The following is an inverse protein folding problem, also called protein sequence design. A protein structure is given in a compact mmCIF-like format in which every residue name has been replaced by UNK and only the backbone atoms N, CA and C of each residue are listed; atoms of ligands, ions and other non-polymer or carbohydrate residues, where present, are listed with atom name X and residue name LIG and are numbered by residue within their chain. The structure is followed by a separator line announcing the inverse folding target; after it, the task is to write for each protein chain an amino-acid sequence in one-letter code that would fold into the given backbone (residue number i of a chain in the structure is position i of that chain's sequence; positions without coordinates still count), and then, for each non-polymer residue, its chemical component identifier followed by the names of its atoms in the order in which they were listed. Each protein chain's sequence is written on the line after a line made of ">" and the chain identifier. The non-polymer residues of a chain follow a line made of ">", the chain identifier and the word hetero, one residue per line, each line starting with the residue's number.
data_IF_074508802938
#
_entry.id   IF_074508802938
#
_cell.length_a   1.000
_cell.length_b   1.000
_cell.length_c   1.000
_cell.angle_alpha   90.00
_cell.angle_beta   90.00
_cell.angle_gamma   90.00
#
_symmetry.space_group_name_H-M   'P 1'
#
loop_
_entity.id
_entity.type
_entity.pdbx_description
1 polymer ?
#
# COMPACT_ATOMS: atom_id res chain seq x y z
N UNK A 1 -37.34 -3.43 33.64
CA UNK A 1 -36.85 -2.19 33.70
C UNK A 1 -36.04 -1.80 32.97
N UNK A 2 -35.48 -2.23 31.74
CA UNK A 2 -34.23 -1.79 31.04
C UNK A 2 -34.63 -1.22 29.77
N UNK A 3 -35.25 -0.55 28.98
CA UNK A 3 -35.86 0.05 28.05
C UNK A 3 -35.60 1.43 27.47
N UNK A 4 -35.05 2.07 28.46
CA UNK A 4 -34.57 3.65 28.62
C UNK A 4 -33.60 4.20 27.90
N UNK A 5 -32.39 3.56 27.74
CA UNK A 5 -31.17 3.88 27.99
C UNK A 5 -30.52 3.97 26.32
N UNK A 6 -31.52 3.33 25.32
CA UNK A 6 -30.48 3.32 23.95
C UNK A 6 -31.03 4.87 23.04
N UNK A 7 -32.30 5.40 23.83
CA UNK A 7 -32.96 6.64 22.86
C UNK A 7 -32.02 8.39 23.62
N UNK A 8 -31.15 8.36 24.24
CA UNK A 8 -30.26 9.45 24.84
C UNK A 8 -28.63 9.19 24.05
N UNK A 9 -28.65 8.14 23.20
CA UNK A 9 -27.49 8.51 23.21
C UNK A 9 -27.62 8.90 21.60
N UNK A 10 -28.57 8.50 20.91
CA UNK A 10 -29.25 8.89 19.41
C UNK A 10 -29.23 10.49 19.46
N UNK A 11 -29.91 11.23 20.11
CA UNK A 11 -29.96 12.70 20.73
C UNK A 11 -28.79 13.58 20.93
N UNK A 12 -27.66 13.31 21.25
CA UNK A 12 -26.54 13.82 21.97
C UNK A 12 -25.47 14.12 20.44
N UNK A 13 -25.33 12.98 19.45
CA UNK A 13 -24.77 12.78 17.95
C UNK A 13 -25.47 13.55 17.13
N UNK A 14 -26.77 14.04 17.11
CA UNK A 14 -27.63 15.02 16.67
C UNK A 14 -26.86 16.78 16.62
N UNK A 15 -26.15 16.69 17.36
CA UNK A 15 -26.35 18.16 18.21
C UNK A 15 -25.10 18.67 18.09
N UNK A 16 -24.00 18.31 17.57
CA UNK A 16 -22.42 18.23 17.53
C UNK A 16 -22.33 18.95 15.81
N UNK A 17 -23.17 18.75 15.32
CA UNK A 17 -23.17 19.23 13.75
C UNK A 17 -23.82 20.97 13.41
N UNK A 18 -23.78 21.49 13.95
CA UNK A 18 -24.46 22.69 13.86
C UNK A 18 -23.47 23.70 14.21
N UNK A 19 -22.24 23.84 14.36
CA UNK A 19 -21.19 24.63 15.15
C UNK A 19 -19.83 25.12 14.86
N UNK A 20 -20.12 24.42 13.28
CA UNK A 20 -18.66 24.52 12.74
C UNK A 20 -18.86 25.49 11.00
N UNK A 21 -19.81 26.39 10.71
CA UNK A 21 -20.31 27.37 9.87
C UNK A 21 -19.91 28.87 10.91
N UNK A 22 -18.99 29.69 10.04
CA UNK A 22 -18.96 30.69 10.39
C UNK A 22 -18.04 31.69 11.43
N UNK A 23 -16.59 31.39 10.70
CA UNK A 23 -15.72 32.06 11.12
C UNK A 23 -14.92 32.55 10.59
N UNK A 24 -14.90 32.75 9.07
CA UNK A 24 -13.82 33.27 7.78
C UNK A 24 -14.41 34.78 7.96
N UNK A 25 -13.16 35.73 7.41
CA UNK A 25 -13.73 37.19 7.61
C UNK A 25 -13.12 38.17 8.52
N UNK A 26 -12.41 38.58 8.52
CA UNK A 26 -11.28 39.14 9.26
C UNK A 26 -9.82 40.19 8.72
N UNK A 27 -10.04 40.83 7.42
CA UNK A 27 -8.69 41.19 6.87
C UNK A 27 -8.30 42.14 8.31
N UNK A 28 -6.23 41.82 7.49
CA UNK A 28 -5.63 42.72 8.49
C UNK A 28 -4.71 42.75 7.22
N UNK A 29 -4.47 43.93 6.62
CA UNK A 29 -3.65 44.43 5.77
C UNK A 29 -2.59 43.85 6.64
N UNK A 30 -1.21 43.65 5.25
CA UNK A 30 0.11 43.85 5.38
C UNK A 30 0.74 43.96 3.84
N UNK A 31 1.27 45.17 3.81
CA UNK A 31 2.06 46.00 2.46
C UNK A 31 2.52 44.56 2.10
N UNK A 32 2.93 44.86 0.49
CA UNK A 32 4.84 44.77 0.09
C UNK A 32 5.83 45.53 0.45
N UNK A 33 7.01 44.47 1.12
CA UNK A 33 7.99 44.73 0.80
C UNK A 33 8.81 44.21 -0.12
N UNK A 34 9.40 45.12 -1.15
CA UNK A 34 10.09 45.32 -2.11
C UNK A 34 11.57 45.25 -1.27
N UNK A 35 12.41 44.02 -1.94
CA UNK A 35 13.62 44.34 -1.53
C UNK A 35 14.51 43.66 -2.41
N UNK A 36 14.53 43.75 -3.59
CA UNK A 36 16.23 43.23 -4.53
C UNK A 36 17.46 43.07 -4.32
N UNK A 37 17.84 42.09 -4.58
CA UNK A 37 19.80 41.81 -5.16
C UNK A 37 19.70 41.24 -5.54
N UNK A 38 20.16 41.10 -6.77
CA UNK A 38 21.54 40.60 -7.62
C UNK A 38 21.24 39.18 -7.71
N UNK A 39 21.82 38.19 -8.17
CA UNK A 39 22.41 38.36 -9.76
C UNK A 39 23.72 37.78 -9.86
N UNK A 40 23.56 36.47 -9.79
CA UNK A 40 24.41 35.53 -10.49
C UNK A 40 24.11 34.40 -11.93
N UNK A 41 23.80 34.48 -13.20
CA UNK A 41 23.95 34.36 -14.26
C UNK A 41 24.77 32.94 -14.14
N UNK A 42 25.43 31.96 -14.65
CA UNK A 42 26.37 31.12 -15.44
C UNK A 42 25.76 30.05 -15.95
N UNK A 43 25.64 30.07 -17.63
CA UNK A 43 25.49 29.20 -17.57
C UNK A 43 26.85 28.83 -18.57
N UNK A 44 26.57 27.58 -19.27
CA UNK A 44 28.01 26.63 -19.82
C UNK A 44 28.29 25.46 -19.73
N UNK A 45 27.43 24.55 -20.78
CA UNK A 45 28.52 24.12 -21.77
C UNK A 45 29.25 23.38 -21.31
N UNK A 46 29.73 21.89 -21.77
CA UNK A 46 30.57 21.22 -22.09
C UNK A 46 30.17 19.97 -22.45
N UNK A 47 30.20 19.86 -24.04
CA UNK A 47 30.57 18.85 -24.41
C UNK A 47 31.32 17.50 -24.77
N UNK A 48 31.42 16.46 -24.50
CA UNK A 48 32.04 15.16 -25.12
C UNK A 48 31.93 14.14 -24.34
N UNK A 49 31.54 12.92 -25.79
CA UNK A 49 31.55 12.59 -26.65
C UNK A 49 32.39 11.03 -26.33
N UNK A 50 31.71 9.88 -27.06
CA UNK A 50 31.61 8.30 -26.62
C UNK A 50 30.44 7.78 -27.26
N UNK A 51 30.69 7.55 -28.96
CA UNK A 51 30.63 6.25 -29.68
C UNK A 51 30.37 5.16 -28.91
N UNK A 52 29.20 4.59 -29.47
CA UNK A 52 29.42 3.52 -30.67
C UNK A 52 28.01 2.53 -31.04
N UNK A 53 28.00 2.45 -32.40
CA UNK A 53 27.08 1.25 -33.43
C UNK A 53 26.09 0.68 -32.70
N UNK A 54 25.07 0.96 -34.25
CA UNK A 54 24.96 0.32 -34.77
C UNK A 54 24.17 -0.69 -35.57
N UNK A 55 23.41 -0.53 -36.27
CA UNK A 55 22.54 -1.23 -37.46
C UNK A 55 21.83 -0.74 -38.07
N UNK A 56 21.93 -0.41 -39.65
CA UNK A 56 20.98 -0.30 -40.73
C UNK A 56 20.32 -1.71 -40.73
N UNK A 57 19.41 -1.28 -42.06
CA UNK A 57 18.94 -1.20 -43.24
C UNK A 57 17.80 -1.48 -43.41
N UNK A 58 17.03 -0.45 -44.43
CA UNK A 58 15.58 -0.75 -45.19
C UNK A 58 15.46 -2.30 -45.75
N UNK A 59 13.85 -2.41 -46.41
CA UNK A 59 13.40 -2.88 -47.43
C UNK A 59 12.06 -3.68 -46.77
N UNK A 60 10.85 -3.31 -47.35
CA UNK A 60 10.42 -3.22 -48.64
C UNK A 60 9.70 -4.36 -49.19
N UNK A 61 8.90 -4.34 -49.06
CA UNK A 61 7.46 -4.85 -50.30
C UNK A 61 6.43 -5.75 -50.43
N UNK A 62 5.20 -5.20 -51.10
CA UNK A 62 4.84 -6.14 -51.21
C UNK A 62 3.38 -6.55 -50.90
N UNK A 63 1.64 -5.64 -51.33
CA UNK A 63 0.72 -6.05 -51.80
C UNK A 63 0.41 -7.17 -52.81
N UNK A 64 -0.07 -8.56 -52.75
CA UNK A 64 -1.10 -9.04 -53.68
C UNK A 64 -2.10 -9.79 -52.62
N UNK A 65 -3.30 -10.12 -53.00
CA UNK A 65 -4.28 -10.76 -53.01
C UNK A 65 -4.37 -12.15 -53.43
N UNK A 66 -4.83 -13.54 -52.59
CA UNK A 66 -5.57 -14.18 -53.26
C UNK A 66 -6.26 -15.17 -52.80
N UNK A 67 -7.49 -15.64 -52.85
CA UNK A 67 -8.76 -16.14 -52.30
C UNK A 67 -8.64 -17.71 -52.50
N UNK A 68 -9.21 -18.73 -51.62
CA UNK A 68 -9.97 -20.00 -51.82
C UNK A 68 -9.64 -21.10 -51.19
N UNK A 69 -10.66 -21.38 -50.88
CA UNK A 69 -10.78 -22.83 -49.78
C UNK A 69 -10.39 -24.01 -50.08
N UNK A 70 -10.21 -24.76 -49.59
CA UNK A 70 -10.17 -26.23 -50.00
C UNK A 70 -9.74 -27.26 -48.74
N UNK A 71 -10.74 -28.40 -48.44
CA UNK A 71 -10.41 -29.31 -47.25
C UNK A 71 -9.28 -30.19 -47.03
N UNK A 72 -9.07 -31.26 -46.25
CA UNK A 72 -8.53 -32.33 -46.15
C UNK A 72 -7.27 -32.74 -45.58
N UNK A 73 -7.07 -33.23 -44.55
CA UNK A 73 -6.33 -34.64 -44.37
C UNK A 73 -4.99 -33.88 -43.64
N UNK A 74 -5.21 -34.55 -42.28
CA UNK A 74 -3.47 -35.29 -41.19
C UNK A 74 -2.62 -34.74 -40.39
N UNK A 75 -2.19 -35.39 -39.48
CA UNK A 75 -1.55 -34.52 -38.14
C UNK A 75 -0.29 -34.97 -38.19
N UNK A 76 0.27 -34.73 -36.73
CA UNK A 76 0.37 -33.34 -35.95
C UNK A 76 1.77 -32.51 -35.69
N UNK A 77 1.94 -31.16 -36.09
CA UNK A 77 2.86 -30.43 -35.73
C UNK A 77 2.81 -29.56 -34.16
N UNK A 78 3.81 -29.92 -33.78
CA UNK A 78 3.99 -29.43 -31.83
C UNK A 78 3.99 -27.55 -32.83
N UNK A 79 3.07 -26.99 -32.29
CA UNK A 79 3.66 -25.18 -32.08
C UNK A 79 3.71 -24.75 -30.69
N UNK A 80 5.11 -24.91 -29.88
CA UNK A 80 4.94 -23.83 -28.83
C UNK A 80 4.80 -22.69 -29.35
N UNK A 81 3.53 -21.99 -29.13
CA UNK A 81 3.72 -20.37 -28.59
C UNK A 81 2.65 -19.89 -27.71
N UNK A 82 2.58 -19.45 -26.85
CA UNK A 82 1.43 -18.36 -25.86
C UNK A 82 1.57 -18.90 -24.57
N UNK A 83 2.58 -18.74 -23.28
CA UNK A 83 2.56 -18.47 -22.10
C UNK A 83 1.20 -17.02 -21.97
N UNK A 84 -0.01 -17.71 -22.14
CA UNK A 84 -1.49 -16.78 -21.48
C UNK A 84 -0.65 -17.14 -19.67
N UNK A 85 -0.73 -15.57 -19.68
CA UNK A 85 -0.52 -15.75 -18.10
C UNK A 85 -1.93 -15.72 -17.74
N UNK A 86 -2.40 -16.50 -17.01
CA UNK A 86 -3.46 -16.75 -16.29
C UNK A 86 -4.24 -15.70 -16.47
N UNK A 87 -5.56 -15.09 -16.47
CA UNK A 87 -6.53 -13.99 -16.39
C UNK A 87 -6.25 -14.33 -14.68
N UNK A 88 -5.86 -13.33 -13.83
CA UNK A 88 -5.86 -13.26 -12.36
C UNK A 88 -7.19 -12.59 -12.00
N UNK A 89 -7.58 -14.67 -11.74
CA UNK A 89 -9.29 -14.43 -11.69
C UNK A 89 -9.26 -13.75 -9.77
N UNK A 90 -9.98 -13.11 -9.55
CA UNK A 90 -9.68 -12.22 -7.91
C UNK A 90 -9.50 -13.58 -7.09
N UNK A 91 -9.13 -13.49 -6.21
CA UNK A 91 -8.63 -14.24 -5.39
C UNK A 91 -10.16 -14.79 -4.11
N UNK A 92 -10.03 -16.13 -4.54
CA UNK A 92 -11.42 -16.30 -3.99
C UNK A 92 -11.51 -16.20 -2.27
N UNK A 93 -12.29 -15.24 -1.91
CA UNK A 93 -12.26 -14.69 -0.45
C UNK A 93 -12.13 -15.70 0.40
N UNK A 94 -12.62 -16.90 0.19
CA UNK A 94 -11.89 -18.33 1.50
C UNK A 94 -10.78 -18.39 1.92
N UNK A 95 -9.44 -18.21 0.38
CA UNK A 95 -8.65 -18.92 0.86
C UNK A 95 -7.53 -17.20 1.49
N UNK A 96 -8.04 -16.31 1.79
CA UNK A 96 -7.48 -14.80 2.41
C UNK A 96 -7.90 -14.90 3.65
N UNK A 97 -8.60 -15.91 4.17
CA UNK A 97 -9.56 -15.22 5.46
C UNK A 97 -8.04 -16.39 6.73
N UNK A 98 -6.81 -16.69 6.45
CA UNK A 98 -5.87 -17.65 7.16
C UNK A 98 -4.95 -16.99 6.64
N UNK A 99 -3.53 -16.79 7.77
CA UNK A 99 -2.23 -16.63 7.01
C UNK A 99 -2.14 -17.80 6.97
N UNK A 100 -1.10 -18.28 6.25
CA UNK A 100 -0.61 -19.86 5.72
C UNK A 100 0.60 -20.21 6.43
N UNK A 101 1.13 -20.89 6.51
CA UNK A 101 2.32 -21.65 7.08
C UNK A 101 2.93 -21.68 5.81
N UNK A 102 4.28 -21.62 5.75
CA UNK A 102 4.83 -21.35 4.82
C UNK A 102 6.19 -21.01 5.01
N UNK A 103 7.38 -20.52 4.10
CA UNK A 103 8.42 -20.29 4.09
C UNK A 103 8.25 -18.33 3.93
N UNK A 104 9.41 -17.76 3.96
CA UNK A 104 8.77 -16.18 3.78
C UNK A 104 8.85 -15.81 2.20
N UNK A 105 9.14 -16.53 1.42
CA UNK A 105 8.28 -16.49 -0.03
C UNK A 105 6.48 -16.92 -0.20
N UNK A 106 6.17 -17.93 0.79
CA UNK A 106 4.97 -18.38 0.32
C UNK A 106 3.91 -17.18 1.20
N UNK A 107 5.00 -16.59 2.21
CA UNK A 107 4.23 -15.63 3.18
C UNK A 107 4.16 -14.04 2.02
N UNK A 108 4.92 -13.95 1.45
CA UNK A 108 5.26 -12.95 0.35
C UNK A 108 3.87 -13.00 -0.61
N UNK A 109 3.89 -13.87 -1.21
CA UNK A 109 3.02 -14.23 -2.28
C UNK A 109 1.58 -14.15 -1.32
N UNK A 110 1.41 -14.27 -0.28
CA UNK A 110 -0.03 -14.33 0.71
C UNK A 110 -0.19 -12.75 0.86
N UNK A 111 0.50 -11.79 1.11
CA UNK A 111 0.59 -10.38 1.62
C UNK A 111 0.39 -10.21 0.15
N UNK A 112 1.07 -9.98 -1.23
CA UNK A 112 0.66 -9.75 -2.25
C UNK A 112 -0.68 -10.05 -2.99
N UNK A 113 -1.30 -11.23 -2.44
CA UNK A 113 -2.63 -11.75 -2.98
C UNK A 113 -3.69 -10.90 -1.98
N UNK A 114 -3.29 -10.59 -0.42
CA UNK A 114 -4.30 -9.31 0.30
C UNK A 114 -4.29 -7.97 -0.26
N UNK A 115 -3.00 -7.63 -0.49
CA UNK A 115 -2.81 -6.65 -1.17
C UNK A 115 -3.76 -5.75 -2.28
N UNK A 116 -4.07 -7.14 -3.49
CA UNK A 116 -4.93 -6.80 -4.37
C UNK A 116 -6.10 -6.69 -4.18
N UNK A 117 -6.63 -7.85 -3.16
CA UNK A 117 -7.93 -7.55 -2.29
C UNK A 117 -8.63 -6.37 -1.64
N UNK A 118 -7.49 -6.08 -0.89
CA UNK A 118 -7.65 -4.83 -0.16
C UNK A 118 -7.63 -3.52 -1.26
N UNK A 119 -7.05 -3.69 -2.13
CA UNK A 119 -7.35 -2.54 -3.22
C UNK A 119 -8.34 -2.71 -4.46
N UNK A 120 -9.10 -3.85 -4.02
CA UNK A 120 -10.31 -4.65 -4.92
C UNK A 120 -11.36 -3.59 -3.74
N UNK A 121 -11.30 -4.31 -2.91
CA UNK A 121 -12.38 -3.83 -1.69
C UNK A 121 -12.43 -2.29 -1.49
N UNK A 122 -11.29 -1.90 -1.58
CA UNK A 122 -11.32 0.03 -1.84
C UNK A 122 -11.85 0.72 -2.99
N UNK A 123 -11.93 0.18 -4.25
CA UNK A 123 -11.87 0.67 -5.42
C UNK A 123 -14.16 0.53 -4.98
N UNK A 124 -14.12 -0.82 -4.43
CA UNK A 124 -15.67 -0.93 -4.40
C UNK A 124 -16.45 -0.36 -3.74
N UNK A 125 -15.65 0.27 -2.69
CA UNK A 125 -16.15 1.36 -1.34
C UNK A 125 -16.56 2.57 -2.20
N UNK A 126 -15.66 3.13 -3.36
CA UNK A 126 -15.85 4.58 -3.94
C UNK A 126 -16.67 4.30 -4.89
N UNK A 127 -17.33 3.21 -4.93
CA UNK A 127 -17.95 2.88 -6.46
C UNK A 127 -19.41 3.77 -5.77
N UNK A 128 -19.89 4.55 -6.61
CA UNK A 128 -21.17 4.77 -6.59
C UNK A 128 -22.63 4.26 -7.07
N UNK A 129 -21.99 2.83 -7.71
CA UNK A 129 -22.73 1.54 -7.52
C UNK A 129 -23.19 0.97 -6.21
N UNK A 130 -21.89 0.99 -5.55
CA UNK A 130 -22.30 0.14 -4.42
C UNK A 130 -23.58 0.19 -3.53
N UNK A 131 -24.53 -0.41 -3.22
CA UNK A 131 -25.91 -0.04 -2.45
C UNK A 131 -25.50 0.01 -1.06
N UNK A 132 -25.81 0.70 -0.21
CA UNK A 132 -25.43 1.02 1.39
C UNK A 132 -24.94 -0.35 2.06
N UNK A 133 -25.63 -1.13 2.29
CA UNK A 133 -25.82 -2.12 3.08
C UNK A 133 -24.56 -3.20 2.19
N UNK A 134 -24.40 -2.97 1.57
CA UNK A 134 -23.41 -3.38 0.63
C UNK A 134 -21.29 -2.67 0.93
N UNK A 135 -21.59 -1.63 1.16
CA UNK A 135 -20.50 -0.80 1.67
C UNK A 135 -20.44 -0.77 3.46
N UNK A 136 -21.29 -1.75 4.14
CA UNK A 136 -20.85 -1.55 5.38
C UNK A 136 -19.93 -3.18 5.38
N UNK A 137 -20.67 -4.09 4.44
CA UNK A 137 -20.44 -5.39 4.32
C UNK A 137 -18.66 -5.22 3.70
N UNK A 138 -18.29 -4.51 2.78
CA UNK A 138 -17.05 -4.28 2.24
C UNK A 138 -16.28 -3.61 3.12
N UNK A 139 -16.72 -2.56 4.23
CA UNK A 139 -15.67 -2.12 4.78
C UNK A 139 -15.39 -2.88 6.25
N UNK A 140 -16.42 -3.73 7.01
CA UNK A 140 -16.21 -4.90 7.72
C UNK A 140 -15.26 -6.30 7.06
N UNK A 141 -15.10 -6.30 5.69
CA UNK A 141 -14.25 -7.14 5.21
C UNK A 141 -12.63 -6.60 5.42
N UNK A 142 -12.83 -5.26 4.25
CA UNK A 142 -11.78 -4.32 4.43
C UNK A 142 -10.80 -4.38 5.93
N UNK A 143 -11.64 -4.15 7.15
CA UNK A 143 -11.09 -3.62 8.32
C UNK A 143 -10.40 -5.38 9.09
N UNK A 144 -10.97 -6.65 8.61
CA UNK A 144 -10.61 -7.54 8.92
C UNK A 144 -9.71 -8.61 8.18
N UNK A 145 -8.95 -8.22 7.01
CA UNK A 145 -7.86 -8.05 6.31
C UNK A 145 -6.70 -7.82 7.17
N UNK A 146 -6.76 -6.47 7.49
CA UNK A 146 -5.32 -6.01 8.04
C UNK A 146 -4.39 -6.54 9.30
N UNK A 147 -5.40 -7.24 10.34
CA UNK A 147 -4.23 -8.16 11.12
C UNK A 147 -3.99 -9.52 10.42
N UNK A 148 -4.33 -10.03 9.52
CA UNK A 148 -3.63 -10.98 8.91
C UNK A 148 -2.81 -10.44 8.17
N UNK A 149 -3.15 -9.58 7.22
CA UNK A 149 -1.72 -8.90 6.73
C UNK A 149 -0.40 -8.62 7.46
N UNK A 150 -0.91 -7.54 9.05
CA UNK A 150 0.04 -7.58 9.34
C UNK A 150 0.93 -8.99 10.40
N UNK A 151 0.04 -9.62 10.52
CA UNK A 151 0.28 -11.11 11.19
C UNK A 151 1.33 -12.08 10.23
N UNK A 152 1.17 -12.17 8.74
CA UNK A 152 1.44 -12.74 7.50
C UNK A 152 3.07 -11.93 7.94
N UNK A 153 3.07 -10.58 7.62
CA UNK A 153 4.18 -9.95 7.53
C UNK A 153 5.29 -10.29 8.97
N UNK A 154 4.97 -10.20 10.14
CA UNK A 154 5.20 -10.12 11.18
C UNK A 154 5.92 -11.83 11.25
N UNK A 155 5.31 -13.32 10.71
CA UNK A 155 5.85 -14.19 10.57
C UNK A 155 7.40 -14.59 9.65
N UNK A 156 6.99 -13.22 8.11
CA UNK A 156 8.31 -13.30 7.66
C UNK A 156 9.43 -12.60 8.14
N UNK A 157 9.31 -11.38 9.19
CA UNK A 157 10.53 -11.00 9.93
C UNK A 157 11.09 -11.81 10.85
N UNK A 158 10.13 -12.60 11.93
CA UNK A 158 10.58 -13.70 12.64
C UNK A 158 11.34 -14.52 11.85
N UNK A 159 11.18 -15.02 10.58
CA UNK A 159 12.51 -16.15 9.55
C UNK A 159 13.56 -15.54 9.82
N UNK A 160 14.41 -16.83 9.97
CA UNK A 160 16.13 -16.18 10.08
C UNK A 160 16.56 -16.49 8.46
N UNK A 161 16.10 -17.02 7.76
CA UNK A 161 15.55 -17.31 6.39
C UNK A 161 15.33 -16.09 5.11
N UNK A 162 14.90 -15.29 5.65
CA UNK A 162 14.27 -13.88 4.73
C UNK A 162 15.41 -13.11 4.76
N UNK A 163 15.54 -12.82 3.19
CA UNK A 163 16.70 -12.17 2.94
C UNK A 163 16.46 -10.55 3.79
N UNK A 164 17.23 -9.54 3.53
CA UNK A 164 16.73 -8.33 3.52
C UNK A 164 15.91 -7.26 3.33
N UNK A 165 15.58 -7.69 1.46
CA UNK A 165 14.73 -7.24 0.40
C UNK A 165 13.19 -7.30 1.09
N UNK A 166 12.99 -9.20 1.52
CA UNK A 166 11.71 -9.83 1.92
C UNK A 166 11.50 -9.02 3.81
N UNK A 167 12.63 -9.06 4.09
CA UNK A 167 12.67 -8.66 5.38
C UNK A 167 12.02 -6.52 5.59
N UNK A 168 12.60 -5.81 4.64
CA UNK A 168 12.30 -4.56 4.20
C UNK A 168 10.59 -4.68 4.20
N UNK A 169 10.39 -5.72 2.99
CA UNK A 169 9.14 -5.40 2.79
C UNK A 169 7.70 -5.69 3.41
N UNK A 170 8.22 -7.14 4.35
CA UNK A 170 7.23 -7.08 5.41
C UNK A 170 7.35 -5.99 6.70
N UNK A 171 8.10 -5.61 6.78
CA UNK A 171 8.00 -4.44 8.06
C UNK A 171 7.13 -3.27 7.56
N UNK A 172 7.59 -2.79 6.01
CA UNK A 172 6.71 -2.13 5.54
C UNK A 172 4.95 -2.43 5.67
N UNK A 173 4.91 -3.14 5.34
CA UNK A 173 3.62 -4.08 5.20
C UNK A 173 2.74 -4.21 6.84
N UNK A 174 3.92 -4.62 7.91
CA UNK A 174 3.51 -5.15 8.92
C UNK A 174 3.01 -3.48 9.51
N UNK A 175 3.99 -2.65 9.42
CA UNK A 175 3.76 -1.41 10.05
C UNK A 175 2.55 -0.40 9.23
N UNK A 176 2.42 -0.48 8.13
CA UNK A 176 1.32 0.25 7.38
C UNK A 176 -0.68 -0.85 7.87
N UNK A 177 0.06 -1.91 8.26
CA UNK A 177 -1.25 -2.61 8.80
C UNK A 177 -1.41 -2.51 10.22
N UNK A 178 -0.53 -2.32 11.00
CA UNK A 178 -0.78 -1.77 12.62
C UNK A 178 -1.52 -0.50 12.76
N UNK A 179 -0.37 0.64 11.33
CA UNK A 179 -1.17 2.02 11.37
C UNK A 179 -2.47 1.85 11.50
N UNK A 180 -3.03 1.79 10.25
CA UNK A 180 -4.43 1.04 9.87
C UNK A 180 -5.31 0.54 10.71
N UNK A 181 -5.04 -0.54 11.73
CA UNK A 181 -5.81 -0.99 12.98
C UNK A 181 -5.74 0.33 13.91
N UNK A 182 -4.38 0.97 14.26
CA UNK A 182 -4.59 2.03 15.37
C UNK A 182 -5.58 3.04 14.81
N UNK A 183 -5.59 3.25 13.23
CA UNK A 183 -6.68 5.37 12.91
C UNK A 183 -8.11 4.41 13.08
N UNK A 184 -8.58 2.37 13.15
CA UNK A 184 -9.81 1.96 13.04
C UNK A 184 -9.96 2.03 14.84
N UNK A 185 -9.06 2.28 15.78
CA UNK A 185 -9.10 1.80 17.13
C UNK A 185 -9.20 0.76 17.35
N UNK A 186 -8.06 -0.06 17.33
CA UNK A 186 -8.26 -1.85 17.46
C UNK A 186 -7.35 -1.51 18.79
N UNK A 187 -7.83 -2.02 19.67
CA UNK A 187 -7.00 -2.17 20.99
C UNK A 187 -6.10 -3.09 20.27
N UNK A 188 -4.30 -2.37 21.28
CA UNK A 188 -3.22 -3.09 21.11
C UNK A 188 -2.98 -2.90 20.08
N UNK A 189 -2.93 -2.18 19.00
CA UNK A 189 -2.42 -2.40 17.81
C UNK A 189 -1.08 -1.32 17.76
N UNK A 190 -1.34 -0.22 18.49
CA UNK A 190 -0.26 0.57 18.89
C UNK A 190 0.99 0.05 19.92
N UNK A 191 0.47 -0.91 20.75
CA UNK A 191 1.60 -1.84 21.25
C UNK A 191 2.14 -2.75 20.44
N UNK A 192 1.67 -3.32 19.40
CA UNK A 192 1.81 -4.16 18.29
C UNK A 192 2.83 -3.55 17.61
N UNK A 193 2.90 -2.34 17.57
CA UNK A 193 3.57 -1.39 16.26
C UNK A 193 5.31 -0.95 17.27
N UNK A 194 5.00 -1.22 18.47
CA UNK A 194 6.30 -0.52 19.31
C UNK A 194 6.83 -2.07 19.07
N UNK A 195 6.37 -3.39 19.75
CA UNK A 195 6.69 -4.17 19.59
C UNK A 195 7.40 -4.84 18.75
N UNK A 196 7.19 -4.19 17.09
CA UNK A 196 7.55 -4.21 15.89
C UNK A 196 8.59 -3.69 15.96
N UNK A 197 8.80 -2.39 15.78
CA UNK A 197 9.99 -1.60 16.16
C UNK A 197 11.23 -2.26 16.96
N UNK A 198 10.11 -2.43 17.90
CA UNK A 198 11.75 -3.39 18.98
C UNK A 198 12.14 -4.20 18.49
N UNK A 199 11.32 -5.10 17.31
CA UNK A 199 12.10 -6.32 17.00
C UNK A 199 13.02 -6.10 15.89
N UNK A 200 13.10 -4.99 15.28
CA UNK A 200 13.77 -5.42 14.04
C UNK A 200 14.95 -4.02 14.35
N UNK A 201 14.86 -3.19 15.59
CA UNK A 201 15.62 -1.72 16.05
C UNK A 201 17.59 -2.08 16.12
N UNK A 202 17.56 -3.81 15.86
CA UNK A 202 18.86 -4.06 16.20
C UNK A 202 19.47 -5.24 14.87
N UNK A 203 18.30 -5.17 13.62
CA UNK A 203 18.28 -5.61 12.54
C UNK A 203 19.98 -5.38 11.98
N UNK A 204 20.41 -6.79 11.27
CA UNK A 204 21.37 -6.13 10.19
C UNK A 204 21.46 -4.77 9.03
N UNK A 205 20.18 -4.65 8.67
CA UNK A 205 19.74 -3.93 7.71
C UNK A 205 19.97 -2.97 8.69
N UNK A 206 20.42 -1.67 8.06
CA UNK A 206 20.72 0.13 8.89
C UNK A 206 19.46 0.06 8.60
N UNK A 207 18.88 0.57 7.57
CA UNK A 207 17.25 1.20 6.98
C UNK A 207 16.09 0.50 7.99
N UNK A 208 16.34 -0.91 7.95
CA UNK A 208 15.62 -1.21 9.24
C UNK A 208 15.78 -0.77 10.26
N UNK A 209 16.91 -0.48 10.65
CA UNK A 209 17.11 -0.01 12.37
C UNK A 209 16.69 1.23 12.25
N UNK A 210 16.89 2.32 11.01
CA UNK A 210 16.91 3.47 11.43
C UNK A 210 14.45 3.65 10.79
N UNK A 211 13.72 2.77 10.07
CA UNK A 211 12.92 2.97 10.72
C UNK A 211 12.44 2.47 11.96
N UNK A 212 12.56 1.48 12.69
CA UNK A 212 12.51 1.21 14.10
C UNK A 212 12.70 2.28 14.81
N UNK A 213 13.61 2.95 14.80
CA UNK A 213 14.00 3.46 15.73
C UNK A 213 13.51 5.00 15.73
N UNK A 214 12.97 5.58 14.47
CA UNK A 214 11.73 6.35 14.24
C UNK A 214 10.55 6.13 15.17
N UNK A 215 10.04 5.09 14.30
CA UNK A 215 8.81 4.79 15.62
C UNK A 215 9.00 4.78 16.61
N UNK A 216 10.20 4.19 17.52
CA UNK A 216 10.17 4.41 18.85
C UNK A 216 10.59 5.95 19.70
N UNK A 217 11.09 6.45 18.89
CA UNK A 217 12.02 8.22 19.18
C UNK A 217 11.06 8.90 20.17
N UNK A 218 9.62 8.87 19.58
CA UNK A 218 8.59 9.68 20.51
C UNK A 218 8.04 8.87 21.88
N UNK A 219 8.46 7.42 21.82
CA UNK A 219 7.95 6.93 23.20
C UNK A 219 9.55 7.53 23.95
N UNK A 220 10.66 7.51 23.80
CA UNK A 220 11.80 8.03 24.16
C UNK A 220 11.74 8.89 24.60
N UNK A 221 11.21 9.77 23.83
CA UNK A 221 11.02 11.46 24.56
C UNK A 221 10.07 11.60 25.45
N UNK A 222 9.44 10.78 25.35
CA UNK A 222 8.14 10.64 26.42
C UNK A 222 8.75 9.88 27.83
N UNK A 223 9.34 9.48 27.88
CA UNK A 223 9.94 8.54 28.33
C UNK A 223 11.46 9.48 29.20
N UNK A 224 11.82 10.24 28.32
CA UNK A 224 13.07 11.46 29.02
C UNK A 224 11.95 12.40 29.67
N UNK A 225 11.22 12.99 28.85
CA UNK A 225 10.48 14.23 29.33
C UNK A 225 10.01 13.70 31.15
N UNK A 226 9.38 12.68 30.99
CA UNK A 226 8.83 11.86 31.81
C UNK A 226 9.57 11.27 33.40
N UNK A 227 10.97 11.88 33.12
CA UNK A 227 12.21 11.25 34.02
C UNK A 227 12.64 10.13 34.54
N UNK A 228 12.05 8.82 33.55
CA UNK A 228 12.29 7.66 33.94
C UNK A 228 13.66 7.63 33.24
N UNK A 229 14.87 7.54 33.51
CA UNK A 229 16.08 7.27 33.08
C UNK A 229 16.37 6.05 33.56
#
# INVERSE_FOLDING_TARGET
>A
MQLRSMKTLALALLLTLAAAACASIGCGKREPVTAANSGLQSASDVDEGGDSSGSSTAGDNGAATTDGGGATKDPPIETVVGGEKPPTLPPQTGDLLKVPDGDPAVLLGYLDRLDQHLRTLSAQMQSPAAAAGSREQIASEFMSLFPLRAEAAERVLADASATSEQRMAAFQAAFESLSMLTRFGQPGAADRMTKLARSVKDDASADLRRMALSILFPEDLERLAGGEA
#
